data_IF_573643996340
#
_entry.id   IF_573643996340
#
_cell.length_a   1.000
_cell.length_b   1.000
_cell.length_c   1.000
_cell.angle_alpha   90.00
_cell.angle_beta   90.00
_cell.angle_gamma   90.00
#
_symmetry.space_group_name_H-M   'P 1'
#
loop_
_entity.id
_entity.type
_entity.pdbx_description
1 polymer ?
#
# COMPACT_ATOMS: atom_id res chain seq x y z
N UNK A 1 3.85 -38.16 -38.37
CA UNK A 1 4.47 -36.90 -38.06
C UNK A 1 3.92 -35.54 -37.79
N UNK A 2 3.04 -36.01 -36.52
CA UNK A 2 2.35 -34.43 -36.47
C UNK A 2 2.70 -33.66 -35.49
N UNK A 3 3.67 -32.46 -35.34
CA UNK A 3 3.82 -31.66 -34.87
C UNK A 3 2.69 -30.81 -33.87
N UNK A 4 2.59 -31.01 -32.55
CA UNK A 4 1.30 -30.33 -32.11
C UNK A 4 1.80 -29.29 -31.75
N UNK A 5 1.25 -28.04 -32.31
CA UNK A 5 1.69 -26.78 -31.85
C UNK A 5 1.30 -26.56 -30.60
N UNK A 6 1.56 -26.23 -29.48
CA UNK A 6 1.54 -25.64 -27.77
C UNK A 6 1.18 -24.11 -28.67
N UNK A 7 -0.03 -23.91 -28.42
CA UNK A 7 -0.43 -22.73 -28.46
C UNK A 7 0.01 -21.71 -27.25
N UNK A 8 0.98 -21.23 -26.92
CA UNK A 8 0.87 -20.60 -25.95
C UNK A 8 -0.57 -19.99 -25.77
N UNK A 9 -0.62 -19.87 -24.47
CA UNK A 9 -1.93 -18.95 -24.39
C UNK A 9 -1.07 -17.60 -24.06
N UNK A 10 -1.40 -16.95 -24.75
CA UNK A 10 -0.74 -15.49 -24.55
C UNK A 10 -2.13 -15.04 -23.85
N UNK A 11 -1.76 -15.46 -22.14
CA UNK A 11 -2.95 -14.66 -21.43
C UNK A 11 -3.28 -13.05 -21.39
N UNK A 12 -3.22 -12.96 -22.28
CA UNK A 12 -3.74 -11.14 -22.67
C UNK A 12 -4.10 -10.24 -21.83
N UNK A 13 -3.12 -9.61 -20.82
CA UNK A 13 -3.25 -8.54 -20.07
C UNK A 13 -4.29 -7.64 -20.62
N UNK A 14 -5.55 -7.93 -20.82
CA UNK A 14 -6.75 -7.50 -21.07
C UNK A 14 -7.53 -6.54 -20.12
N UNK A 15 -6.92 -6.70 -18.82
CA UNK A 15 -7.79 -5.29 -17.85
C UNK A 15 -7.67 -4.16 -18.12
N UNK A 16 -8.43 -3.41 -18.76
CA UNK A 16 -8.01 -2.41 -18.94
C UNK A 16 -8.39 -2.08 -17.52
N UNK A 17 -7.89 -1.37 -16.65
CA UNK A 17 -7.71 -0.53 -15.37
C UNK A 17 -8.65 0.63 -15.47
N UNK A 18 -9.45 0.89 -15.23
CA UNK A 18 -10.47 2.37 -15.17
C UNK A 18 -11.04 2.96 -13.78
N UNK A 19 -10.95 1.56 -12.75
CA UNK A 19 -11.13 2.81 -11.52
C UNK A 19 -10.25 1.79 -10.17
N UNK A 20 -10.72 2.07 -9.20
CA UNK A 20 -9.46 1.51 -8.01
C UNK A 20 -9.73 0.30 -7.71
N UNK A 21 -11.45 -0.19 -7.95
CA UNK A 21 -10.93 -1.42 -7.81
C UNK A 21 -10.88 -2.38 -8.57
N UNK A 22 -10.94 -2.35 -10.36
CA UNK A 22 -9.57 -2.79 -11.08
C UNK A 22 -9.12 -2.95 -10.82
N UNK A 23 -7.94 -1.87 -9.78
CA UNK A 23 -6.74 -1.79 -9.55
C UNK A 23 -6.71 -2.89 -8.48
N UNK A 24 -7.22 -2.97 -7.82
CA UNK A 24 -7.77 -3.33 -6.26
C UNK A 24 -7.40 -5.35 -6.52
N UNK A 25 -8.59 -5.61 -7.59
CA UNK A 25 -8.73 -6.73 -8.17
C UNK A 25 -7.58 -7.42 -9.27
N UNK A 26 -6.94 -6.68 -9.81
CA UNK A 26 -5.73 -6.72 -10.50
C UNK A 26 -4.55 -7.20 -9.76
N UNK A 27 -3.99 -6.30 -8.63
CA UNK A 27 -3.22 -6.48 -7.37
C UNK A 27 -3.06 -8.21 -6.47
N UNK A 28 -4.63 -8.44 -6.24
CA UNK A 28 -4.82 -9.54 -5.93
C UNK A 28 -4.60 -11.30 -6.40
N UNK A 29 -4.53 -10.36 -7.83
CA UNK A 29 -4.99 -11.25 -8.80
C UNK A 29 -3.44 -11.86 -9.21
N UNK A 30 -2.98 -10.61 -9.38
CA UNK A 30 -1.11 -10.59 -9.55
C UNK A 30 -0.34 -11.40 -7.80
N UNK A 31 -1.32 -11.09 -6.65
CA UNK A 31 -0.68 -11.69 -5.77
C UNK A 31 -1.07 -13.09 -5.26
N UNK A 32 -2.09 -13.59 -6.16
CA UNK A 32 -2.31 -14.90 -5.92
C UNK A 32 -1.22 -15.74 -7.02
N UNK A 33 -1.18 -15.20 -8.18
CA UNK A 33 -0.50 -15.80 -9.02
C UNK A 33 1.50 -16.22 -8.68
N UNK A 34 1.52 -15.28 -8.04
CA UNK A 34 3.20 -15.85 -7.34
C UNK A 34 3.34 -16.20 -6.50
N UNK A 35 2.31 -16.51 -5.63
CA UNK A 35 1.93 -17.71 -4.56
C UNK A 35 1.85 -16.40 -3.06
N UNK A 36 1.89 -15.12 -2.98
CA UNK A 36 1.84 -14.11 -1.92
C UNK A 36 0.49 -14.35 -1.21
N UNK A 37 0.31 -14.06 -0.26
CA UNK A 37 -1.24 -13.64 0.89
C UNK A 37 -2.07 -12.35 0.58
N UNK A 38 -0.75 -11.55 0.94
CA UNK A 38 -0.70 -9.94 0.35
C UNK A 38 -0.28 -9.03 0.11
N UNK A 39 -0.64 -8.11 -0.53
CA UNK A 39 0.01 -7.05 -0.86
C UNK A 39 -0.09 -5.64 -0.44
N UNK A 40 1.19 -4.75 -0.78
CA UNK A 40 0.69 -2.98 -0.36
C UNK A 40 1.37 -2.17 -1.65
N UNK A 41 0.74 -1.69 -2.11
CA UNK A 41 1.42 -0.75 -3.48
C UNK A 41 1.89 0.69 -2.41
N UNK A 42 3.17 1.23 -2.67
CA UNK A 42 3.25 2.69 -1.50
C UNK A 42 4.12 3.11 -2.66
N UNK A 43 2.99 4.58 -3.27
CA UNK A 43 3.52 5.30 -4.20
C UNK A 43 4.83 6.49 -3.08
N UNK A 44 5.86 6.53 -3.85
CA UNK A 44 6.81 7.57 -3.36
C UNK A 44 6.66 9.37 -4.04
N UNK A 45 6.65 10.16 -2.52
CA UNK A 45 5.74 11.36 -3.26
C UNK A 45 7.08 12.39 -3.04
N UNK A 46 7.53 13.17 -3.51
CA UNK A 46 8.75 13.93 -3.62
C UNK A 46 8.30 15.24 -2.76
N UNK A 47 8.78 15.49 -1.25
CA UNK A 47 8.63 16.68 -1.09
C UNK A 47 10.25 17.33 -1.18
N UNK A 48 9.98 18.92 -0.41
CA UNK A 48 11.15 19.65 -0.97
C UNK A 48 12.43 19.40 0.13
N UNK A 49 12.01 18.71 0.97
CA UNK A 49 13.73 18.37 1.96
C UNK A 49 13.55 17.32 1.85
N UNK A 50 12.43 15.91 1.97
CA UNK A 50 13.02 14.91 2.29
C UNK A 50 11.29 14.10 1.54
N UNK A 51 11.93 12.99 0.79
CA UNK A 51 10.92 12.23 0.48
C UNK A 51 9.54 11.30 1.36
N UNK A 52 8.42 11.89 1.05
CA UNK A 52 7.08 10.59 1.90
C UNK A 52 6.55 9.49 1.23
N UNK A 53 6.07 8.68 1.74
CA UNK A 53 5.83 7.50 0.95
C UNK A 53 3.90 7.31 1.42
N UNK A 54 3.14 6.72 0.60
CA UNK A 54 1.81 6.75 0.67
C UNK A 54 1.05 5.81 0.20
N UNK A 55 0.87 4.71 1.09
CA UNK A 55 -0.24 3.72 0.57
C UNK A 55 -1.50 4.09 -0.48
N UNK A 56 -1.40 3.54 -1.47
CA UNK A 56 -2.08 3.53 -2.77
C UNK A 56 -3.28 2.57 -2.48
N UNK A 57 -2.89 1.01 -2.27
CA UNK A 57 -3.63 0.04 -1.86
C UNK A 57 -3.15 -0.95 -1.16
N UNK A 58 -3.73 -1.60 -0.49
CA UNK A 58 -3.33 -2.69 0.73
C UNK A 58 -4.10 -3.39 1.04
N UNK A 59 -4.47 -4.96 1.13
CA UNK A 59 -4.85 -5.64 2.33
C UNK A 59 -4.41 -6.29 3.37
N UNK A 60 -3.24 -5.67 3.70
CA UNK A 60 -2.45 -5.78 4.83
C UNK A 60 -3.63 -5.15 6.15
N UNK A 61 -3.37 -6.16 7.03
CA UNK A 61 -4.61 -5.98 8.14
C UNK A 61 -3.98 -4.64 8.82
N UNK A 62 -4.76 -4.04 10.02
CA UNK A 62 -4.35 -2.94 10.16
C UNK A 62 -3.29 -2.32 11.51
N UNK A 63 -3.51 -3.98 12.17
CA UNK A 63 -2.17 -4.22 13.37
C UNK A 63 -1.18 -3.79 12.49
N UNK A 64 -0.70 -4.61 11.37
CA UNK A 64 0.13 -4.88 10.76
C UNK A 64 0.93 -3.47 10.31
N UNK A 65 -0.04 -2.34 9.37
CA UNK A 65 0.69 -1.16 8.75
C UNK A 65 0.81 -0.23 10.17
N UNK A 66 0.35 -0.22 10.95
CA UNK A 66 0.13 0.32 12.52
C UNK A 66 1.34 0.12 12.93
N UNK A 67 1.77 -0.88 13.56
CA UNK A 67 2.64 -1.40 14.23
C UNK A 67 4.55 -1.27 13.62
N UNK A 68 4.40 -1.87 12.15
CA UNK A 68 5.63 -1.65 11.45
C UNK A 68 5.65 -1.46 9.91
N UNK A 69 4.19 -1.26 8.96
CA UNK A 69 4.10 -1.20 7.93
C UNK A 69 4.52 0.58 7.80
N UNK A 70 4.32 1.54 9.19
CA UNK A 70 4.76 2.87 8.64
C UNK A 70 6.06 3.07 8.59
N UNK A 71 7.03 2.32 9.33
CA UNK A 71 8.21 2.08 9.95
C UNK A 71 8.77 1.75 8.44
N UNK A 72 8.42 0.80 7.96
CA UNK A 72 9.02 0.18 6.49
C UNK A 72 8.53 1.10 5.25
N UNK A 73 7.07 1.43 5.24
CA UNK A 73 7.13 2.45 4.18
C UNK A 73 8.19 4.02 4.74
N UNK A 74 8.54 4.15 5.52
CA UNK A 74 9.25 5.57 5.67
C UNK A 74 10.37 4.98 5.42
N UNK A 75 10.76 4.41 5.73
CA UNK A 75 12.21 3.56 5.85
C UNK A 75 12.36 3.40 3.77
N UNK A 76 11.74 2.90 3.31
CA UNK A 76 11.45 2.59 1.63
C UNK A 76 11.31 4.03 1.10
N UNK A 77 10.93 5.22 1.61
CA UNK A 77 11.26 6.40 0.74
C UNK A 77 12.30 7.37 0.73
N UNK A 78 13.13 6.83 1.81
CA UNK A 78 14.40 7.37 2.44
C UNK A 78 15.49 6.77 2.06
N UNK A 79 15.50 5.23 1.59
CA UNK A 79 16.22 3.99 1.46
C UNK A 79 17.10 3.84 0.13
N UNK A 80 18.37 3.71 0.09
CA UNK A 80 18.74 3.61 -1.19
C UNK A 80 17.83 2.98 -2.61
N UNK A 81 16.96 2.36 -2.00
CA UNK A 81 16.42 0.99 -3.09
C UNK A 81 15.48 2.41 -3.91
N UNK A 82 15.47 3.34 -3.26
CA UNK A 82 14.50 4.95 -4.29
C UNK A 82 15.87 5.24 -4.81
N UNK A 83 16.92 5.18 -5.29
CA UNK A 83 17.87 5.70 -5.96
C UNK A 83 17.90 4.41 -7.46
N UNK A 84 17.74 3.63 -6.97
CA UNK A 84 18.18 2.75 -8.38
C UNK A 84 16.57 1.85 -9.23
N UNK A 85 16.68 2.67 -10.27
CA UNK A 85 16.14 2.83 -11.50
C UNK A 85 16.06 1.04 -11.96
N UNK A 86 15.15 0.23 -12.25
CA UNK A 86 14.59 -0.75 -12.39
C UNK A 86 15.50 -1.46 -11.53
N UNK A 87 15.60 -1.97 -10.12
CA UNK A 87 16.08 -2.65 -9.07
C UNK A 87 15.01 -3.81 -9.33
N UNK A 88 16.14 -5.29 -9.16
CA UNK A 88 15.63 -6.33 -9.14
C UNK A 88 14.46 -6.64 -7.85
N UNK A 89 13.36 -7.28 -8.21
CA UNK A 89 13.05 -7.53 -6.56
C UNK A 89 13.76 -7.88 -5.95
N UNK A 90 13.60 -7.48 -4.40
CA UNK A 90 14.19 -7.93 -3.21
C UNK A 90 13.95 -8.10 -2.21
N UNK A 91 14.43 -9.50 -1.17
CA UNK A 91 13.59 -9.87 -0.22
C UNK A 91 14.05 -8.83 1.02
N UNK A 92 12.66 -8.18 1.63
CA UNK A 92 13.09 -7.43 3.18
C UNK A 92 13.26 -8.71 4.33
N UNK A 93 12.43 -9.72 4.12
CA UNK A 93 11.89 -10.43 5.28
C UNK A 93 11.89 -12.08 4.96
N UNK A 94 13.00 -12.81 5.68
CA UNK A 94 12.48 -14.66 5.22
C UNK A 94 12.22 -14.82 6.40
N UNK A 95 11.03 -15.05 7.42
CA UNK A 95 11.07 -15.55 8.32
C UNK A 95 11.30 -14.96 9.76
N UNK A 96 12.25 -15.33 10.61
CA UNK A 96 12.47 -13.90 11.19
C UNK A 96 13.53 -13.06 11.09
N UNK A 97 14.04 -13.08 10.26
CA UNK A 97 15.60 -12.43 9.94
C UNK A 97 15.05 -11.82 8.86
N UNK A 98 15.45 -10.31 9.30
CA UNK A 98 15.62 -8.87 8.09
C UNK A 98 16.80 -9.32 7.36
N UNK A 99 16.26 -9.77 6.07
CA UNK A 99 17.29 -9.39 4.90
C UNK A 99 17.88 -8.12 4.17
N UNK A 100 17.02 -7.05 4.53
CA UNK A 100 17.53 -5.47 4.30
C UNK A 100 17.64 -5.16 5.66
N UNK A 101 18.70 -5.27 6.41
CA UNK A 101 18.97 -4.60 7.68
C UNK A 101 18.54 -3.09 8.16
N UNK A 102 18.97 -2.32 6.88
CA UNK A 102 18.64 -0.92 6.28
C UNK A 102 17.22 -0.89 6.60
N UNK A 103 16.33 -1.67 6.09
CA UNK A 103 14.94 -0.76 6.14
C UNK A 103 14.12 -2.22 6.92
N UNK A 104 14.49 -2.90 7.82
CA UNK A 104 13.54 -3.46 8.80
C UNK A 104 13.96 -4.69 10.19
N UNK A 105 14.32 -4.28 10.99
CA UNK A 105 15.07 -4.62 12.16
C UNK A 105 14.92 -6.21 12.38
N UNK A 106 15.17 -6.55 13.37
CA UNK A 106 15.32 -8.10 13.78
C UNK A 106 13.84 -8.37 14.66
N UNK A 107 13.88 -7.34 15.53
CA UNK A 107 12.63 -6.91 16.21
C UNK A 107 10.86 -6.68 15.41
N UNK A 108 10.98 -5.86 14.24
CA UNK A 108 10.07 -5.89 13.26
C UNK A 108 9.86 -6.84 12.75
N UNK A 109 11.03 -7.67 12.32
CA UNK A 109 11.00 -8.91 11.50
C UNK A 109 10.06 -10.24 12.28
N UNK A 110 10.22 -10.41 12.86
CA UNK A 110 9.88 -10.78 14.90
C UNK A 110 8.37 -10.81 14.63
N UNK A 111 7.69 -9.61 14.72
CA UNK A 111 6.49 -8.99 14.55
C UNK A 111 6.01 -9.51 13.54
N UNK A 112 6.18 -9.09 12.62
CA UNK A 112 6.06 -9.02 10.71
C UNK A 112 5.56 -11.03 10.74
N UNK A 113 6.29 -11.54 11.08
CA UNK A 113 5.92 -12.79 10.93
C UNK A 113 4.80 -13.68 11.89
N UNK A 114 4.37 -13.00 13.25
CA UNK A 114 3.81 -12.74 13.98
C UNK A 114 2.41 -12.47 13.50
N UNK A 115 2.44 -11.16 12.40
CA UNK A 115 1.22 -10.83 11.78
C UNK A 115 0.70 -11.53 10.67
N UNK A 116 1.77 -12.24 10.31
CA UNK A 116 1.25 -13.15 9.20
C UNK A 116 1.91 -12.65 7.87
N UNK A 117 3.22 -12.06 7.79
CA UNK A 117 3.74 -11.66 7.16
C UNK A 117 5.53 -12.19 7.29
N UNK A 118 5.50 -13.59 7.49
CA UNK A 118 6.94 -14.24 7.45
C UNK A 118 7.49 -14.30 6.09
N UNK A 119 7.27 -13.93 5.20
CA UNK A 119 8.14 -13.62 4.26
C UNK A 119 8.01 -11.76 2.87
N UNK A 120 8.27 -11.36 2.63
CA UNK A 120 8.22 -10.31 2.35
C UNK A 120 9.08 -10.03 0.86
N UNK A 121 8.81 -9.16 -0.28
CA UNK A 121 9.50 -9.16 -1.12
C UNK A 121 8.96 -7.62 -1.41
N UNK A 122 10.17 -6.98 -1.61
CA UNK A 122 9.76 -4.84 -2.31
C UNK A 122 10.03 -5.06 -4.23
N UNK A 123 9.38 -4.75 -4.82
CA UNK A 123 8.82 -4.37 -6.29
C UNK A 123 8.89 -3.01 -6.68
N UNK A 124 10.24 -2.27 -7.16
CA UNK A 124 10.60 -1.24 -7.18
C UNK A 124 9.31 -0.94 -8.95
N UNK A 125 8.87 -0.11 -8.88
CA UNK A 125 8.17 0.21 -9.74
C UNK A 125 7.98 1.96 -10.50
N UNK A 126 8.53 1.56 -11.72
CA UNK A 126 8.32 3.12 -12.37
C UNK A 126 7.63 3.67 -13.64
N UNK A 127 6.71 4.71 -13.07
CA UNK A 127 5.79 4.77 -13.44
C UNK A 127 5.33 6.51 -14.45
N UNK A 128 6.25 6.55 -15.57
CA UNK A 128 6.28 7.85 -15.71
C UNK A 128 7.80 8.46 -15.15
N UNK A 129 7.23 9.79 -14.30
CA UNK A 129 8.28 10.07 -13.27
C UNK A 129 7.41 9.77 -12.04
N UNK A 130 6.66 8.97 -11.63
CA UNK A 130 6.41 8.54 -10.24
C UNK A 130 7.39 7.33 -9.97
N UNK A 131 7.50 7.23 -8.64
CA UNK A 131 7.95 5.79 -7.96
C UNK A 131 6.80 5.06 -7.59
N UNK A 132 6.82 3.80 -7.18
CA UNK A 132 5.98 3.07 -6.43
C UNK A 132 7.13 1.71 -5.87
N UNK A 133 6.48 1.49 -4.88
CA UNK A 133 7.15 -0.12 -4.47
C UNK A 133 5.72 -0.91 -4.37
N UNK A 134 5.79 -1.94 -5.03
CA UNK A 134 4.71 -3.11 -4.21
C UNK A 134 5.19 -4.07 -3.50
N UNK A 135 5.38 -4.12 -2.43
CA UNK A 135 5.49 -5.07 -0.84
C UNK A 135 4.41 -6.15 -1.43
N UNK A 136 5.27 -7.43 -1.50
CA UNK A 136 3.92 -8.56 -1.45
C UNK A 136 4.96 -9.43 -0.25
N UNK A 137 3.43 -10.30 0.28
CA UNK A 137 4.16 -10.72 1.75
C UNK A 137 3.18 -12.22 1.49
N UNK A 138 3.70 -12.99 2.50
CA UNK A 138 3.14 -14.52 2.48
C UNK A 138 3.23 -14.77 4.02
N UNK A 139 2.57 -15.63 4.88
CA UNK A 139 2.56 -16.10 5.92
C UNK A 139 3.41 -17.15 5.99
N UNK A 140 3.89 -17.97 4.80
CA UNK A 140 4.88 -18.63 5.65
C UNK A 140 6.37 -18.43 4.68
N UNK A 141 7.65 -18.66 5.14
CA UNK A 141 8.48 -18.46 4.43
C UNK A 141 8.99 -19.41 3.36
N UNK A 142 9.31 -18.83 2.67
CA UNK A 142 9.52 -20.09 0.84
C UNK A 142 7.92 -20.30 -0.12
N UNK A 143 7.06 -19.38 0.82
CA UNK A 143 6.10 -19.39 -0.73
C UNK A 143 5.79 -18.68 -1.33
N UNK A 144 6.76 -17.83 -1.73
CA UNK A 144 6.29 -16.61 -3.14
C UNK A 144 7.76 -17.19 -4.31
N UNK A 145 6.58 -17.83 -5.45
CA UNK A 145 7.53 -18.12 -6.26
C UNK A 145 8.58 -16.91 -6.43
N UNK A 146 9.55 -16.70 -6.27
CA UNK A 146 10.51 -15.90 -6.59
C UNK A 146 10.97 -15.62 -8.26
N UNK A 147 10.69 -16.73 -8.74
CA UNK A 147 11.31 -16.54 -10.26
C UNK A 147 9.94 -16.00 -11.05
N UNK A 148 9.08 -15.89 -10.63
CA UNK A 148 7.69 -15.45 -11.31
C UNK A 148 7.22 -13.81 -10.92
N UNK A 149 8.57 -12.86 -9.44
CA UNK A 149 8.31 -11.76 -9.52
C UNK A 149 8.68 -10.90 -10.36
N UNK A 150 9.80 -10.95 -11.32
CA UNK A 150 10.09 -10.04 -12.16
C UNK A 150 8.97 -9.83 -13.14
N UNK A 151 8.44 -11.12 -13.70
CA UNK A 151 6.96 -11.28 -14.54
C UNK A 151 5.82 -10.32 -13.71
N UNK A 152 5.80 -10.41 -12.48
CA UNK A 152 4.82 -9.73 -11.70
C UNK A 152 5.33 -8.06 -11.91
N UNK A 153 6.21 -7.52 -11.42
CA UNK A 153 6.74 -6.51 -11.85
C UNK A 153 6.56 -5.78 -12.91
N UNK A 154 6.94 -6.25 -13.98
CA UNK A 154 6.87 -5.71 -15.50
C UNK A 154 5.11 -5.69 -15.70
N UNK A 155 4.55 -6.67 -15.53
CA UNK A 155 2.78 -6.69 -15.39
C UNK A 155 2.22 -5.57 -14.62
N UNK A 156 2.59 -5.20 -13.18
CA UNK A 156 2.34 -4.19 -12.46
C UNK A 156 2.97 -2.72 -12.91
N UNK A 157 3.87 -2.61 -13.91
CA UNK A 157 4.46 -1.34 -14.35
C UNK A 157 3.77 -0.75 -15.05
N UNK A 158 3.38 -1.80 -16.25
CA UNK A 158 2.36 -1.67 -17.26
C UNK A 158 0.95 -1.80 -17.04
N UNK A 159 0.71 -2.38 -15.96
CA UNK A 159 -0.52 -1.35 -15.34
C UNK A 159 -0.90 -0.54 -15.22
N UNK A 160 -0.35 0.10 -14.21
CA UNK A 160 -0.02 1.30 -13.32
C UNK A 160 0.16 2.18 -14.63
N UNK A 161 0.90 2.03 -15.80
CA UNK A 161 0.72 3.38 -16.45
C UNK A 161 -0.23 3.12 -17.40
N UNK A 162 -1.55 2.43 -17.58
CA UNK A 162 -2.77 2.59 -18.00
C UNK A 162 -3.29 3.60 -17.28
N UNK A 163 -3.43 3.86 -16.33
CA UNK A 163 -3.83 4.72 -14.89
C UNK A 163 -3.75 6.08 -14.53
N UNK A 164 -2.73 6.52 -15.18
CA UNK A 164 -1.97 8.44 -14.68
C UNK A 164 -2.51 9.02 -13.82
N UNK A 165 -3.89 9.20 -13.82
CA UNK A 165 -4.79 9.95 -13.16
C UNK A 165 -5.10 8.91 -11.63
N UNK A 166 -5.65 7.71 -11.80
CA UNK A 166 -5.89 7.24 -10.31
C UNK A 166 -4.41 7.16 -9.34
N UNK A 167 -2.99 7.37 -10.01
CA UNK A 167 -1.72 7.51 -9.28
C UNK A 167 -1.45 8.90 -8.74
N UNK A 168 -1.98 9.65 -9.79
CA UNK A 168 -1.62 11.17 -9.41
C UNK A 168 -2.59 11.50 -7.85
N UNK A 169 -4.24 10.87 -7.96
CA UNK A 169 -4.72 11.46 -7.08
C UNK A 169 -4.35 10.83 -5.94
N UNK A 170 -3.71 9.67 -6.07
CA UNK A 170 -3.06 8.86 -4.62
C UNK A 170 -1.41 9.24 -4.12
N UNK A 171 -1.01 10.25 -5.51
CA UNK A 171 0.07 11.30 -4.81
C UNK A 171 -0.08 12.32 -4.55
N UNK A 172 -1.27 13.13 -4.90
CA UNK A 172 -1.65 13.77 -4.14
C UNK A 172 -1.72 14.23 -2.26
N UNK A 173 -1.11 15.06 -2.23
CA UNK A 173 -0.87 15.41 -0.10
C UNK A 173 -2.12 15.04 0.06
N UNK A 174 -2.21 14.34 1.70
CA UNK A 174 -3.34 13.75 2.32
C UNK A 174 -3.88 15.54 2.91
N UNK A 175 -5.12 15.48 2.21
CA UNK A 175 -5.23 17.11 2.76
C UNK A 175 -5.73 17.20 4.35
N UNK A 176 -5.56 16.11 4.86
CA UNK A 176 -5.75 15.81 6.39
C UNK A 176 -4.59 16.14 7.11
N UNK A 177 -5.26 17.36 8.27
CA UNK A 177 -4.58 17.47 9.37
C UNK A 177 -4.23 16.16 10.38
N UNK A 178 -3.06 15.57 11.15
CA UNK A 178 -2.97 14.78 11.73
C UNK A 178 -4.52 14.63 13.03
N UNK A 179 -4.57 15.89 13.26
CA UNK A 179 -6.12 15.50 14.47
C UNK A 179 -7.39 15.23 13.69
N UNK A 180 -7.28 15.98 12.24
CA UNK A 180 -8.52 15.55 11.74
C UNK A 180 -8.61 14.28 10.83
N UNK A 181 -7.21 13.66 10.82
CA UNK A 181 -6.83 11.83 10.49
C UNK A 181 -7.74 10.99 12.01
N UNK A 182 -7.03 11.20 12.93
CA UNK A 182 -6.89 10.57 14.35
C UNK A 182 -8.80 10.75 14.48
N UNK A 183 -9.30 12.33 14.18
CA UNK A 183 -10.87 11.73 14.61
C UNK A 183 -11.62 10.74 13.56
N UNK A 184 -11.25 11.18 12.06
CA UNK A 184 -11.62 10.17 11.59
C UNK A 184 -11.50 8.64 11.72
N UNK A 185 -10.36 8.59 11.69
CA UNK A 185 -10.02 6.81 12.18
C UNK A 185 -11.15 6.31 13.56
N UNK A 186 -10.96 7.32 14.86
CA UNK A 186 -11.70 6.56 15.57
C UNK A 186 -13.21 6.83 15.21
N UNK A 187 -13.81 7.85 14.36
CA UNK A 187 -15.26 7.68 14.19
C UNK A 187 -15.07 6.03 12.95
N UNK A 188 -14.40 5.60 12.31
CA UNK A 188 -14.25 4.75 11.48
C UNK A 188 -14.39 3.47 12.01
N UNK A 189 -14.28 3.47 13.64
CA UNK A 189 -13.94 2.35 13.97
C UNK A 189 -15.38 2.16 14.62
N UNK A 190 -16.40 3.42 14.53
CA UNK A 190 -17.62 2.88 15.07
C UNK A 190 -17.39 3.78 16.65
N UNK A 191 -16.55 4.67 17.07
CA UNK A 191 -17.21 5.37 18.37
C UNK A 191 -17.74 6.53 17.77
N UNK A 192 -18.35 7.07 18.95
CA UNK A 192 -19.68 8.54 18.73
C UNK A 192 -18.36 9.55 18.92
N UNK A 193 -19.16 10.60 18.76
CA UNK A 193 -18.15 12.04 18.75
C UNK A 193 -17.99 12.00 20.22
N UNK A 194 -18.59 11.44 21.41
CA UNK A 194 -18.21 11.81 22.73
C UNK A 194 -17.22 11.15 22.89
N UNK A 195 -16.99 9.50 22.66
CA UNK A 195 -15.94 8.93 23.20
C UNK A 195 -14.74 9.23 22.99
N UNK A 196 -14.40 9.76 21.20
CA UNK A 196 -13.62 10.54 20.69
C UNK A 196 -13.08 11.54 21.23
N UNK A 197 -13.76 12.44 21.44
CA UNK A 197 -13.66 13.44 22.11
C UNK A 197 -12.74 13.17 23.42
N UNK A 198 -13.31 12.00 24.60
CA UNK A 198 -12.61 11.68 25.58
C UNK A 198 -11.20 10.95 24.95
N UNK A 199 -10.93 9.93 24.39
CA UNK A 199 -9.85 9.75 24.09
C UNK A 199 -8.43 10.59 23.25
N UNK A 200 -9.71 11.61 22.46
CA UNK A 200 -8.32 12.53 21.97
C UNK A 200 -7.77 13.94 23.16
N UNK A 201 -8.58 13.99 24.29
CA UNK A 201 -8.47 14.81 25.47
C UNK A 201 -9.30 16.37 24.73
N UNK A 202 -9.90 16.16 23.97
CA UNK A 202 -10.49 17.60 23.62
C UNK A 202 -12.31 17.70 23.67
N UNK A 203 -12.79 18.80 23.50
CA UNK A 203 -14.34 19.20 23.58
C UNK A 203 -15.00 17.84 22.26
N UNK A 204 -16.39 17.50 22.22
CA UNK A 204 -17.25 17.11 21.38
C UNK A 204 -17.51 17.84 20.27
N UNK A 205 -17.08 19.09 20.32
CA UNK A 205 -17.77 20.48 19.25
C UNK A 205 -16.26 20.26 18.29
N UNK A 206 -14.95 20.61 19.42
CA UNK A 206 -13.71 20.01 18.81
C UNK A 206 -13.74 18.96 17.93
N UNK A 207 -14.20 17.95 17.92
CA UNK A 207 -13.94 16.47 17.29
C UNK A 207 -15.20 17.10 16.01
N UNK A 208 -16.44 17.03 16.27
CA UNK A 208 -17.39 17.67 14.79
C UNK A 208 -16.54 19.10 14.03
N UNK A 209 -15.94 19.83 14.69
CA UNK A 209 -15.11 20.54 13.63
C UNK A 209 -13.75 19.74 13.03
N UNK A 210 -13.36 19.43 13.43
CA UNK A 210 -12.40 18.41 12.75
C UNK A 210 -12.96 17.13 11.96
N UNK A 211 -14.10 16.36 11.77
CA UNK A 211 -14.94 15.93 10.63
C UNK A 211 -15.47 16.44 9.52
N UNK A 212 -16.21 17.78 10.25
CA UNK A 212 -16.55 18.36 9.14
C UNK A 212 -15.55 19.31 8.49
N UNK A 213 -14.37 19.24 8.98
CA UNK A 213 -12.95 20.13 8.24
C UNK A 213 -13.00 18.79 6.99
N UNK A 214 -12.61 17.64 7.74
CA UNK A 214 -12.44 16.38 6.62
C UNK A 214 -13.47 16.16 5.72
N UNK A 215 -14.22 16.61 6.00
CA UNK A 215 -15.58 16.37 4.88
C UNK A 215 -15.52 17.24 3.63
N UNK A 216 -15.26 18.43 3.89
CA UNK A 216 -14.66 19.60 2.90
C UNK A 216 -13.43 19.41 2.45
N UNK A 217 -12.41 18.91 3.19
CA UNK A 217 -11.15 18.63 2.30
C UNK A 217 -11.42 17.56 1.41
N UNK A 218 -12.17 16.78 1.65
CA UNK A 218 -12.35 15.69 0.80
C UNK A 218 -13.46 15.66 -0.71
N UNK A 219 -14.21 16.42 -0.66
CA UNK A 219 -15.20 17.69 -1.36
C UNK A 219 -16.60 16.37 -0.64
N UNK A 220 -16.42 15.37 0.33
CA UNK A 220 -17.83 14.54 0.97
C UNK A 220 -18.64 14.93 0.69
N UNK A 221 -19.89 14.44 0.57
CA UNK A 221 -21.48 14.82 0.98
C UNK A 221 -21.84 14.56 2.24
N UNK A 222 -21.00 13.76 2.73
CA UNK A 222 -21.34 13.40 4.49
C UNK A 222 -20.21 12.69 4.71
N UNK A 223 -20.81 12.37 6.48
CA UNK A 223 -19.30 11.90 7.32
C UNK A 223 -19.26 9.94 6.65
N UNK A 224 -19.96 9.20 6.47
CA UNK A 224 -19.84 8.05 5.79
C UNK A 224 -19.32 8.64 4.32
N UNK A 225 -19.55 9.05 3.46
CA UNK A 225 -18.80 9.32 2.30
C UNK A 225 -16.97 9.94 2.52
N UNK A 226 -16.72 10.87 3.04
CA UNK A 226 -15.30 10.89 4.03
C UNK A 226 -14.74 9.88 4.75
N UNK A 227 -15.26 9.12 5.46
CA UNK A 227 -14.42 7.85 5.74
C UNK A 227 -14.10 6.74 4.90
N UNK A 228 -15.64 6.49 4.01
CA UNK A 228 -15.50 5.52 2.65
C UNK A 228 -14.20 6.13 2.15
N UNK A 229 -13.98 7.13 1.84
CA UNK A 229 -12.94 8.11 0.75
C UNK A 229 -11.75 8.17 1.58
N UNK A 230 -11.55 8.24 2.60
CA UNK A 230 -10.23 8.57 3.69
C UNK A 230 -9.17 6.51 3.61
N UNK A 231 -10.72 5.57 4.13
CA UNK A 231 -9.92 4.20 3.47
C UNK A 231 -9.43 3.71 2.45
N UNK A 232 -10.24 4.25 1.36
CA UNK A 232 -9.85 3.86 0.11
C UNK A 232 -8.74 4.66 -0.94
N UNK A 233 -8.34 5.79 -0.06
CA UNK A 233 -7.00 6.73 -0.37
C UNK A 233 -6.13 5.95 0.70
N UNK A 234 -6.25 5.07 1.70
CA UNK A 234 -4.93 4.76 2.73
C UNK A 234 -4.92 5.81 3.65
N UNK A 235 -5.34 6.40 3.50
CA UNK A 235 -5.04 7.61 4.74
C UNK A 235 -5.70 7.64 6.48
N UNK A 236 -6.62 6.37 6.40
CA UNK A 236 -6.68 5.67 7.88
C UNK A 236 -6.86 4.17 7.01
#
# INVERSE_FOLDING_TARGET
MTASAALLKTDTISTRLASRGDLTSFLMELTAEIGADSYMLVAIVHGEVKNDARIVASNWIFDAIELTGRCLIAALAQGPLTSILGSRPSALVTGQAPCARDLVSGEEAVLLDVLGHAEIYSLALNVGRQRFFLLVSAGQAGQIDQSALMKAQLKCCYALCQVPQLLADAATQDPLSDRERECLFWVSEGKTTDEVAVILGVSSNTVNSYITHAIQKFSASNRAMAIATAIRSGII
#
